data_IF_444727718592
#
_entry.id   IF_444727718592
#
_cell.length_a   1.000
_cell.length_b   1.000
_cell.length_c   1.000
_cell.angle_alpha   90.00
_cell.angle_beta   90.00
_cell.angle_gamma   90.00
#
_symmetry.space_group_name_H-M   'P 1'
#
loop_
_entity.id
_entity.type
_entity.pdbx_description
1 polymer ?
#
# COMPACT_ATOMS: atom_id res chain seq x y z
N UNK A 1 26.33 26.33 -19.41
CA UNK A 1 25.18 26.13 -18.71
C UNK A 1 24.79 24.99 -18.55
N UNK A 2 25.54 24.19 -17.14
CA UNK A 2 25.54 22.65 -17.08
C UNK A 2 23.82 22.83 -16.94
N UNK A 3 22.78 22.38 -17.18
CA UNK A 3 21.83 21.90 -16.77
C UNK A 3 21.95 20.54 -16.11
N UNK A 4 21.86 21.28 -14.78
CA UNK A 4 21.88 20.01 -13.82
C UNK A 4 20.10 19.15 -13.66
N UNK A 5 20.18 18.25 -14.28
CA UNK A 5 18.51 17.28 -13.97
C UNK A 5 18.04 17.54 -12.83
N UNK A 6 16.96 18.30 -12.72
CA UNK A 6 15.99 18.22 -11.39
C UNK A 6 15.95 16.32 -11.29
N UNK A 7 15.86 15.92 -9.73
CA UNK A 7 16.48 14.46 -9.50
C UNK A 7 14.36 14.39 -9.74
N UNK A 8 14.08 13.93 -11.54
CA UNK A 8 13.10 12.82 -11.25
C UNK A 8 12.52 11.83 -10.11
N UNK A 9 11.69 12.59 -9.59
CA UNK A 9 10.37 11.45 -8.51
C UNK A 9 10.11 10.06 -9.05
N UNK A 10 10.70 8.73 -8.78
CA UNK A 10 10.20 8.30 -9.60
C UNK A 10 8.29 8.26 -9.84
N UNK A 11 7.86 8.01 -10.49
CA UNK A 11 6.23 8.14 -10.99
C UNK A 11 5.47 7.19 -10.72
N UNK A 12 6.08 6.22 -10.05
CA UNK A 12 5.22 4.91 -9.07
C UNK A 12 5.58 4.98 -7.58
N UNK A 13 6.29 6.67 -6.55
CA UNK A 13 6.05 6.85 -5.77
C UNK A 13 5.10 7.99 -4.99
N UNK A 14 4.34 8.55 -6.37
CA UNK A 14 4.02 10.08 -6.32
C UNK A 14 2.51 9.94 -6.62
N UNK A 15 1.85 10.80 -6.52
CA UNK A 15 0.23 10.92 -6.53
C UNK A 15 -0.61 9.28 -6.56
N UNK A 16 -1.28 8.99 -7.16
CA UNK A 16 -2.20 7.57 -6.99
C UNK A 16 -1.04 6.72 -6.78
N UNK A 17 0.33 6.70 -7.24
CA UNK A 17 0.93 5.47 -6.65
C UNK A 17 1.88 5.79 -5.40
N UNK A 18 1.38 7.33 -4.56
CA UNK A 18 2.25 7.66 -3.36
C UNK A 18 2.12 6.43 -2.24
N UNK A 19 3.32 5.87 -1.48
CA UNK A 19 2.97 5.00 -0.34
C UNK A 19 1.79 5.27 0.25
N UNK A 20 1.27 4.41 1.36
CA UNK A 20 0.65 4.74 2.33
C UNK A 20 1.01 3.99 3.74
N UNK A 21 1.31 4.62 4.35
CA UNK A 21 2.64 4.97 5.70
C UNK A 21 1.72 4.06 6.71
N UNK A 22 0.77 4.07 7.09
CA UNK A 22 0.06 3.77 7.96
C UNK A 22 -0.68 2.26 7.72
N UNK A 23 -0.68 1.50 9.06
CA UNK A 23 -1.49 0.79 9.02
C UNK A 23 -2.38 1.04 10.00
N UNK A 24 -4.12 0.85 9.25
CA UNK A 24 -5.43 1.93 9.99
C UNK A 24 -6.24 0.76 10.81
N UNK A 25 -6.90 1.05 11.64
CA UNK A 25 -8.59 0.15 12.19
C UNK A 25 -9.12 1.37 12.37
N UNK A 26 -10.11 1.21 11.50
CA UNK A 26 -10.79 2.44 11.67
C UNK A 26 -12.73 1.88 11.47
N UNK A 27 -13.25 2.77 11.98
CA UNK A 27 -15.07 2.87 11.77
C UNK A 27 -15.44 3.14 12.98
N UNK A 28 -16.64 3.39 12.94
CA UNK A 28 -17.43 2.95 11.14
C UNK A 28 -17.27 4.71 10.09
N UNK A 29 -17.56 4.12 9.08
CA UNK A 29 -17.06 5.19 8.24
C UNK A 29 -18.39 5.89 7.76
N UNK A 30 -17.91 6.97 7.61
CA UNK A 30 -19.08 7.69 6.53
C UNK A 30 -19.82 7.71 5.62
N UNK A 31 -20.85 7.38 5.21
CA UNK A 31 -21.85 6.76 4.37
C UNK A 31 -22.86 7.36 3.73
N UNK A 32 -23.02 7.88 2.26
CA UNK A 32 -23.83 8.46 1.86
C UNK A 32 -25.01 7.62 1.08
N UNK A 33 -25.95 7.43 1.66
CA UNK A 33 -26.95 6.63 1.09
C UNK A 33 -27.22 5.81 2.34
N UNK A 34 -27.32 4.54 1.47
CA UNK A 34 -27.36 3.11 2.74
C UNK A 34 -26.63 2.04 2.27
N UNK A 35 -25.87 1.75 3.11
CA UNK A 35 -25.36 -0.05 2.79
C UNK A 35 -26.93 -1.00 2.96
N UNK A 36 -27.10 -1.89 2.24
CA UNK A 36 -28.00 -2.89 2.72
C UNK A 36 -27.65 -4.21 3.76
N UNK A 37 -28.68 -3.88 4.31
CA UNK A 37 -28.60 -5.14 5.72
C UNK A 37 -28.26 -5.84 5.61
N UNK A 38 -28.66 -7.06 4.30
CA UNK A 38 -27.92 -8.04 4.36
C UNK A 38 -27.12 -8.34 3.79
N UNK A 39 -26.22 -7.19 3.09
CA UNK A 39 -24.64 -7.14 2.89
C UNK A 39 -23.52 -7.68 4.32
N UNK A 40 -23.53 -8.32 4.52
CA UNK A 40 -22.37 -8.57 5.53
C UNK A 40 -21.30 -9.82 5.50
N UNK A 41 -20.11 -9.50 5.55
CA UNK A 41 -18.70 -10.00 4.59
C UNK A 41 -18.04 -8.68 4.91
N UNK A 42 -16.80 -9.38 4.01
CA UNK A 42 -15.31 -8.60 4.16
C UNK A 42 -15.37 -8.57 2.46
N UNK A 43 -14.92 -7.26 2.39
CA UNK A 43 -14.32 -7.23 0.45
C UNK A 43 -12.69 -7.33 1.18
N UNK A 44 -12.05 -7.70 0.00
CA UNK A 44 -10.54 -7.62 0.47
C UNK A 44 -9.80 -7.46 -0.97
N UNK A 45 -8.68 -6.21 -0.82
CA UNK A 45 -8.11 -6.25 -1.86
C UNK A 45 -6.32 -5.99 -1.86
N UNK A 46 -5.58 -6.61 -2.36
CA UNK A 46 -4.32 -6.74 -2.59
C UNK A 46 -3.98 -5.35 -3.19
N UNK A 47 -3.22 -4.68 -2.81
CA UNK A 47 -2.07 -3.74 -3.07
C UNK A 47 -0.46 -3.88 -3.29
N UNK A 48 0.32 -2.80 -3.98
CA UNK A 48 1.49 -2.64 -3.87
C UNK A 48 1.97 -1.21 -3.02
N UNK A 49 2.68 -1.80 -1.66
CA UNK A 49 2.73 -0.81 -1.21
C UNK A 49 4.67 -0.89 -0.36
N UNK A 50 5.07 -0.12 -0.79
CA UNK A 50 6.49 -0.13 -0.28
C UNK A 50 6.45 0.26 1.55
N UNK A 51 7.39 -0.82 2.12
CA UNK A 51 7.23 -0.76 3.62
C UNK A 51 8.49 0.17 3.94
N UNK A 52 9.63 -0.27 3.27
CA UNK A 52 10.90 0.38 3.32
C UNK A 52 11.08 1.74 2.63
N UNK A 53 11.88 2.63 2.68
CA UNK A 53 12.52 3.58 1.12
C UNK A 53 12.91 2.88 0.10
N UNK A 54 12.20 2.28 -1.04
CA UNK A 54 12.43 1.70 -2.33
C UNK A 54 13.17 2.34 -2.86
N UNK A 55 14.22 1.34 -3.87
CA UNK A 55 15.45 2.12 -4.53
C UNK A 55 14.84 2.86 -5.33
N UNK A 56 15.86 3.15 -6.59
CA UNK A 56 15.84 4.64 -7.77
C UNK A 56 14.96 3.60 -8.39
N UNK A 57 15.37 2.67 -8.78
CA UNK A 57 14.43 1.75 -9.73
C UNK A 57 13.48 1.06 -9.90
N UNK A 58 12.73 1.57 -8.86
CA UNK A 58 11.72 0.96 -8.01
C UNK A 58 10.39 0.91 -9.13
N UNK A 59 9.63 -0.36 -9.41
CA UNK A 59 8.40 -0.24 -10.20
C UNK A 59 6.94 -0.59 -9.14
N UNK A 60 5.94 0.10 -9.67
CA UNK A 60 5.05 -0.41 -8.98
C UNK A 60 4.16 -1.98 -9.03
N UNK A 61 5.31 -2.96 -9.51
CA UNK A 61 5.11 -3.86 -8.81
C UNK A 61 5.79 -5.16 -8.16
N UNK A 62 6.92 -4.36 -7.04
CA UNK A 62 8.23 -4.31 -6.84
C UNK A 62 7.40 -3.99 -5.22
N UNK A 63 6.38 -3.54 -4.92
CA UNK A 63 6.33 -2.81 -3.45
C UNK A 63 5.38 -3.82 -3.11
N UNK A 64 5.94 -4.14 -1.42
CA UNK A 64 5.56 -4.99 -0.54
C UNK A 64 3.50 -5.31 -0.13
N UNK A 65 2.99 -6.32 -0.77
CA UNK A 65 2.02 -6.76 -0.28
C UNK A 65 0.84 -5.78 0.99
N UNK A 66 0.32 -4.89 0.39
CA UNK A 66 -0.85 -4.84 1.82
C UNK A 66 -2.23 -5.00 1.41
N UNK A 67 -3.08 -5.41 2.18
CA UNK A 67 -4.04 -6.08 2.27
C UNK A 67 -4.88 -4.71 2.66
N UNK A 68 -6.36 -4.36 1.96
CA UNK A 68 -6.93 -3.61 2.42
C UNK A 68 -8.47 -4.33 2.38
N UNK A 69 -8.56 -3.84 3.33
CA UNK A 69 -10.00 -4.41 4.15
C UNK A 69 -11.22 -3.42 4.08
N UNK A 70 -12.69 -4.17 3.72
CA UNK A 70 -13.62 -3.17 4.03
C UNK A 70 -14.89 -4.27 4.71
N UNK A 71 -14.98 -3.86 6.13
CA UNK A 71 -16.28 -5.42 6.80
C UNK A 71 -17.22 -4.16 6.66
N UNK A 72 -18.03 -5.19 5.92
CA UNK A 72 -19.63 -4.85 5.96
C UNK A 72 -20.32 -5.74 6.47
N UNK A 73 -21.30 -4.92 7.74
CA UNK A 73 -22.22 -5.53 8.41
C UNK A 73 -23.37 -4.54 9.48
N UNK A 74 -24.75 -4.66 9.48
CA UNK A 74 -25.51 -4.15 10.21
C UNK A 74 -25.41 -2.72 9.70
N UNK A 75 -25.73 -2.48 8.34
CA UNK A 75 -25.60 -1.16 7.64
C UNK A 75 -24.62 -0.39 7.71
N UNK A 76 -23.53 -0.68 8.53
CA UNK A 76 -21.87 0.04 9.01
C UNK A 76 -21.39 -0.44 7.63
N UNK A 77 -20.00 -0.26 7.67
CA UNK A 77 -18.61 -0.02 7.33
C UNK A 77 -17.35 0.06 7.94
N UNK A 78 -16.58 -0.79 7.95
CA UNK A 78 -14.96 -0.18 8.65
C UNK A 78 -14.26 -0.82 8.24
N UNK A 79 -13.39 -0.35 7.80
CA UNK A 79 -11.99 0.15 7.00
C UNK A 79 -10.58 -0.93 8.30
N UNK A 80 -9.99 -1.95 7.46
CA UNK A 80 -8.24 -2.07 7.98
C UNK A 80 -7.40 -2.75 6.84
N UNK A 81 -6.21 -2.13 7.32
CA UNK A 81 -4.87 -2.51 6.30
C UNK A 81 -4.32 -3.13 7.39
N UNK A 82 -3.33 -3.84 6.56
CA UNK A 82 -2.22 -4.74 7.03
C UNK A 82 -1.28 -4.72 6.14
N UNK A 83 0.47 -4.46 5.95
CA UNK A 83 1.20 -5.53 5.32
C UNK A 83 1.26 -6.64 5.60
N UNK A 84 1.56 -7.87 4.50
CA UNK A 84 1.31 -9.04 4.18
C UNK A 84 2.94 -9.50 4.75
N UNK A 85 3.14 -9.77 5.79
CA UNK A 85 4.22 -10.29 6.75
C UNK A 85 5.34 -11.47 5.74
N UNK A 86 5.41 -11.20 4.46
CA UNK A 86 6.50 -12.29 3.80
C UNK A 86 7.61 -12.24 4.79
N UNK A 87 8.79 -13.29 4.20
CA UNK A 87 10.22 -13.34 4.64
C UNK A 87 10.96 -11.91 4.12
N UNK A 88 10.33 -11.61 2.97
CA UNK A 88 11.12 -10.62 2.29
C UNK A 88 11.24 -9.27 2.89
N UNK A 89 9.61 -8.84 3.19
CA UNK A 89 9.44 -7.74 3.72
C UNK A 89 10.16 -7.77 5.36
N UNK A 90 10.09 -8.76 6.36
CA UNK A 90 10.35 -9.00 7.08
C UNK A 90 12.17 -8.99 7.74
N UNK A 91 12.63 -9.16 6.49
CA UNK A 91 14.36 -9.28 6.63
C UNK A 91 14.57 -7.67 6.50
N UNK A 92 13.95 -6.78 5.15
CA UNK A 92 14.03 -5.85 4.81
C UNK A 92 13.15 -4.68 5.93
N UNK A 93 12.85 -4.68 6.60
CA UNK A 93 12.36 -3.97 7.80
C UNK A 93 13.49 -4.46 9.11
N UNK A 94 13.84 -5.26 9.29
CA UNK A 94 14.92 -5.65 10.34
C UNK A 94 16.40 -5.14 10.10
N UNK A 95 16.52 -4.69 9.00
CA UNK A 95 17.69 -4.27 7.89
C UNK A 95 17.38 -2.54 7.79
N UNK A 96 16.17 -2.26 7.89
CA UNK A 96 15.91 -0.86 7.59
C UNK A 96 16.14 -0.51 6.55
N UNK A 97 16.17 -1.50 5.18
CA UNK A 97 16.76 -0.81 3.57
C UNK A 97 15.92 -1.73 2.89
N UNK A 98 15.89 -1.22 1.52
CA UNK A 98 15.21 -2.71 0.58
C UNK A 98 17.14 -3.53 0.38
N UNK A 99 16.40 -4.83 0.49
CA UNK A 99 17.44 -5.74 0.00
C UNK A 99 16.72 -6.17 -1.01
N UNK A 100 16.01 -6.49 -1.73
CA UNK A 100 16.07 -7.34 -3.53
C UNK A 100 15.15 -6.19 -4.06
N UNK A 101 16.34 -6.59 -5.17
CA UNK A 101 16.02 -5.96 -6.08
C UNK A 101 14.48 -6.35 -6.82
N UNK A 102 14.23 -5.03 -8.19
CA UNK A 102 13.02 -5.37 -8.71
C UNK A 102 12.88 -5.54 -10.61
N UNK A 103 11.75 -5.14 -10.61
CA UNK A 103 11.43 -6.05 -12.59
C UNK A 103 12.43 -4.71 -13.55
N UNK A 104 12.55 -3.56 -12.83
CA UNK A 104 13.20 -2.40 -13.31
C UNK A 104 15.19 -2.84 -13.61
N UNK A 105 15.57 -3.86 -12.72
CA UNK A 105 16.98 -4.82 -12.66
C UNK A 105 17.15 -5.45 -13.55
N UNK A 106 16.33 -6.26 -14.48
CA UNK A 106 16.64 -7.20 -15.43
C UNK A 106 17.08 -6.49 -16.66
#
# INVERSE_FOLDING_TARGET
>A
MSVEAEPTVNPWLEGNFAPVDDELDTGPLPVTGEIPAALTGEYLRNGFNPAVTPRPSYHWFDGDGMIHGVRLGDGAARYRNRWVQTKGLQAERREGRSLYGGMAEF
#
